data_IF_504432855365
#
_entry.id   IF_504432855365
#
_cell.length_a   1.000
_cell.length_b   1.000
_cell.length_c   1.000
_cell.angle_alpha   90.00
_cell.angle_beta   90.00
_cell.angle_gamma   90.00
#
_symmetry.space_group_name_H-M   'P 1'
#
loop_
_entity.id
_entity.type
_entity.pdbx_description
1 polymer ?
#
# COMPACT_ATOMS: atom_id res chain seq x y z
N UNK A 1 -21.95 10.93 -35.10
CA UNK A 1 -21.13 9.60 -35.81
C UNK A 1 -20.28 8.85 -34.78
N UNK A 2 -21.06 7.72 -35.02
CA UNK A 2 -20.37 6.43 -34.77
C UNK A 2 -19.55 6.37 -32.94
N UNK A 3 -20.81 6.30 -32.02
CA UNK A 3 -20.20 5.72 -30.46
C UNK A 3 -19.96 3.94 -31.05
N UNK A 4 -18.31 3.95 -31.33
CA UNK A 4 -17.97 2.53 -31.57
C UNK A 4 -18.07 1.98 -30.36
N UNK A 5 -19.03 0.64 -30.24
CA UNK A 5 -19.32 -0.36 -29.78
C UNK A 5 -18.00 -0.91 -29.33
N UNK A 6 -16.72 0.00 -28.24
CA UNK A 6 -15.79 -1.16 -27.67
C UNK A 6 -15.95 -1.98 -26.93
N UNK A 7 -17.37 -2.05 -26.52
CA UNK A 7 -17.42 -3.13 -25.36
C UNK A 7 -17.62 -4.64 -26.33
N UNK A 8 -18.12 -4.38 -27.42
CA UNK A 8 -18.58 -5.96 -27.82
C UNK A 8 -17.25 -6.23 -28.24
N UNK A 9 -16.51 -5.30 -28.75
CA UNK A 9 -14.97 -6.42 -29.64
C UNK A 9 -14.31 -6.30 -28.44
N UNK A 10 -13.98 -5.56 -27.25
CA UNK A 10 -13.44 -5.93 -26.00
C UNK A 10 -13.80 -7.43 -25.32
N UNK A 11 -15.26 -7.17 -25.34
CA UNK A 11 -15.98 -8.83 -24.54
C UNK A 11 -15.42 -9.68 -25.38
N UNK A 12 -15.09 -9.67 -26.78
CA UNK A 12 -14.67 -10.99 -27.58
C UNK A 12 -13.21 -11.03 -27.15
N UNK A 13 -12.41 -10.14 -26.72
CA UNK A 13 -10.85 -10.46 -26.71
C UNK A 13 -10.88 -10.81 -25.41
N UNK A 14 -11.67 -10.60 -24.24
CA UNK A 14 -11.60 -10.93 -22.90
C UNK A 14 -12.14 -12.15 -23.01
N UNK A 15 -13.16 -12.71 -23.45
CA UNK A 15 -13.44 -14.20 -23.43
C UNK A 15 -12.42 -14.99 -24.27
N UNK A 16 -11.57 -14.80 -25.26
CA UNK A 16 -10.64 -15.28 -26.14
C UNK A 16 -9.06 -15.21 -24.67
N UNK A 17 -9.19 -14.13 -24.35
CA UNK A 17 -7.73 -13.91 -23.87
C UNK A 17 -7.74 -14.93 -22.28
N UNK A 18 -8.47 -16.02 -22.03
CA UNK A 18 -8.43 -16.53 -20.63
C UNK A 18 -7.25 -17.65 -20.88
N UNK A 19 -6.80 -17.96 -21.97
CA UNK A 19 -5.90 -18.91 -21.96
C UNK A 19 -4.06 -18.00 -21.36
N UNK A 20 -3.90 -16.77 -21.88
CA UNK A 20 -2.71 -16.18 -21.45
C UNK A 20 -2.97 -14.44 -20.49
N UNK A 21 -3.13 -14.74 -20.00
CA UNK A 21 -3.98 -13.28 -18.66
C UNK A 21 -2.24 -12.74 -18.98
N UNK A 22 -1.60 -13.33 -18.10
CA UNK A 22 -0.87 -12.97 -18.16
C UNK A 22 0.70 -12.79 -19.66
N UNK A 23 0.33 -13.08 -20.47
CA UNK A 23 0.89 -12.81 -21.75
C UNK A 23 0.30 -11.20 -22.36
N UNK A 24 -0.88 -11.03 -21.81
CA UNK A 24 -1.76 -10.02 -22.29
C UNK A 24 -1.36 -8.96 -21.26
N UNK A 25 -1.59 -9.12 -20.08
CA UNK A 25 -0.66 -7.99 -19.24
C UNK A 25 1.25 -7.67 -19.31
N UNK A 26 1.77 -8.55 -20.25
CA UNK A 26 3.25 -8.49 -20.57
C UNK A 26 2.68 -7.45 -21.95
N UNK A 27 2.45 -7.69 -22.48
CA UNK A 27 2.11 -6.90 -23.76
C UNK A 27 1.50 -5.58 -23.35
N UNK A 28 0.82 -5.15 -22.69
CA UNK A 28 -0.17 -4.09 -22.18
C UNK A 28 1.09 -3.61 -21.22
N UNK A 29 1.78 -3.73 -20.58
CA UNK A 29 2.57 -3.62 -19.50
C UNK A 29 3.95 -2.77 -20.93
N UNK A 30 4.39 -3.31 -21.34
CA UNK A 30 5.37 -3.25 -22.68
C UNK A 30 4.97 -1.52 -23.04
N UNK A 31 3.59 -1.70 -24.02
CA UNK A 31 3.09 -0.39 -24.52
C UNK A 31 2.79 0.52 -23.65
N UNK A 32 2.79 0.45 -22.22
CA UNK A 32 2.34 1.65 -21.01
C UNK A 32 3.53 2.45 -20.32
N UNK A 33 4.89 1.42 -20.64
CA UNK A 33 6.05 1.81 -20.20
C UNK A 33 6.86 2.49 -21.45
N UNK A 34 6.32 2.20 -22.58
CA UNK A 34 7.24 2.78 -23.66
C UNK A 34 6.59 4.43 -23.73
N UNK A 35 8.03 5.09 -23.76
CA UNK A 35 8.00 6.79 -23.44
C UNK A 35 7.80 7.51 -24.56
N UNK A 36 7.27 6.52 -25.39
CA UNK A 36 6.51 7.61 -26.91
C UNK A 36 7.74 8.11 -27.62
N UNK A 37 9.05 8.34 -27.21
CA UNK A 37 10.12 8.51 -27.88
C UNK A 37 9.87 10.35 -28.57
N UNK A 38 9.87 9.96 -29.95
CA UNK A 38 9.57 10.94 -30.71
C UNK A 38 7.94 12.06 -30.45
N UNK A 39 7.12 10.95 -30.17
CA UNK A 39 5.70 11.07 -30.51
C UNK A 39 5.25 11.49 -28.29
N UNK A 40 6.14 11.71 -27.77
CA UNK A 40 5.34 11.95 -26.83
C UNK A 40 4.83 13.00 -26.14
N UNK A 41 4.64 14.21 -27.06
CA UNK A 41 4.32 15.22 -26.86
C UNK A 41 2.96 15.35 -27.83
N UNK A 42 2.79 14.03 -28.30
CA UNK A 42 1.67 13.96 -29.75
C UNK A 42 0.17 13.74 -29.08
N UNK A 43 -0.80 14.83 -29.02
CA UNK A 43 -2.29 14.46 -28.03
C UNK A 43 -2.28 13.09 -28.79
N UNK A 44 -2.79 12.24 -29.82
CA UNK A 44 -2.71 11.24 -30.19
C UNK A 44 -1.88 9.84 -29.27
N UNK A 45 -0.85 10.13 -29.16
CA UNK A 45 -0.06 9.27 -28.30
C UNK A 45 -0.27 8.66 -27.03
N UNK A 46 -0.49 10.35 -26.41
CA UNK A 46 -0.91 10.54 -25.36
C UNK A 46 -2.82 9.97 -24.91
N UNK A 47 -3.43 10.16 -25.77
CA UNK A 47 -4.86 9.37 -26.03
C UNK A 47 -4.82 7.70 -26.04
N UNK A 48 -3.61 7.37 -27.05
CA UNK A 48 -3.26 6.04 -26.84
C UNK A 48 -2.87 5.13 -25.51
N UNK A 49 -2.33 6.20 -25.08
CA UNK A 49 -1.33 5.37 -23.43
C UNK A 49 -2.56 5.76 -22.38
N UNK A 50 -3.56 6.49 -22.54
CA UNK A 50 -4.60 6.77 -21.19
C UNK A 50 -5.66 5.15 -22.06
N UNK A 51 -5.38 5.04 -22.75
CA UNK A 51 -6.50 4.14 -23.92
C UNK A 51 -6.26 2.67 -22.86
N UNK A 52 -4.76 2.44 -23.16
CA UNK A 52 -4.04 1.73 -22.85
C UNK A 52 -3.80 1.03 -21.48
N UNK A 53 -3.93 2.41 -20.69
CA UNK A 53 -3.89 1.81 -18.96
C UNK A 53 -5.53 1.57 -18.41
N UNK A 54 -6.33 2.64 -18.93
CA UNK A 54 -7.96 2.04 -18.93
C UNK A 54 -8.17 0.81 -19.37
N UNK A 55 -7.76 0.33 -20.60
CA UNK A 55 -8.23 -1.11 -21.11
C UNK A 55 -7.81 -1.96 -19.90
N UNK A 56 -6.24 -2.18 -19.56
CA UNK A 56 -5.71 -2.66 -18.25
C UNK A 56 -6.46 -2.98 -17.16
N UNK A 57 -6.69 -1.84 -16.40
CA UNK A 57 -7.63 -1.57 -15.72
C UNK A 57 -8.91 -2.41 -15.52
N UNK A 58 -10.36 -2.22 -17.06
CA UNK A 58 -11.28 -3.22 -17.07
C UNK A 58 -10.99 -4.58 -17.08
N UNK A 59 -9.29 -5.11 -17.91
CA UNK A 59 -9.00 -6.03 -17.60
C UNK A 59 -9.05 -6.93 -16.41
N UNK A 60 -8.19 -6.38 -15.07
CA UNK A 60 -8.14 -6.54 -14.09
C UNK A 60 -8.96 -6.99 -13.34
N UNK A 61 -10.36 -5.94 -13.66
CA UNK A 61 -11.33 -6.00 -12.67
C UNK A 61 -12.37 -7.25 -13.19
N UNK A 62 -12.55 -7.09 -14.46
CA UNK A 62 -13.30 -8.08 -15.31
C UNK A 62 -12.54 -9.72 -14.75
N UNK A 63 -11.23 -9.85 -14.32
CA UNK A 63 -10.59 -11.20 -13.39
C UNK A 63 -10.38 -11.49 -12.15
N UNK A 64 -10.91 -10.32 -11.82
CA UNK A 64 -11.22 -10.23 -10.12
C UNK A 64 -10.01 -9.99 -9.60
N UNK A 65 -9.13 -8.90 -10.24
CA UNK A 65 -7.97 -8.89 -9.80
C UNK A 65 -7.85 -7.09 -8.79
N UNK A 66 -8.59 -6.75 -8.20
CA UNK A 66 -9.06 -5.84 -7.73
C UNK A 66 -7.51 -4.94 -7.08
N UNK A 67 -6.91 -5.62 -6.25
CA UNK A 67 -5.71 -5.00 -5.43
C UNK A 67 -4.56 -4.70 -6.48
N UNK A 68 -4.67 -5.36 -7.80
CA UNK A 68 -3.57 -4.11 -8.53
C UNK A 68 -4.59 -3.55 -9.78
N UNK A 69 -5.97 -4.06 -10.20
CA UNK A 69 -6.76 -2.58 -10.70
C UNK A 69 -6.94 -1.44 -10.11
N UNK A 70 -6.52 -1.43 -8.25
CA UNK A 70 -6.69 -0.40 -7.69
C UNK A 70 -5.24 0.42 -7.49
N UNK A 71 -3.91 -0.45 -7.68
CA UNK A 71 -2.73 0.29 -8.03
C UNK A 71 -2.79 0.69 -8.90
N UNK A 72 -3.02 0.40 -10.08
CA UNK A 72 -3.47 1.11 -11.61
C UNK A 72 -4.06 2.18 -11.60
N UNK A 73 -5.31 2.00 -10.82
CA UNK A 73 -6.26 3.20 -10.91
C UNK A 73 -5.38 4.47 -10.29
N UNK A 74 -4.89 4.09 -8.92
CA UNK A 74 -4.13 5.52 -8.39
C UNK A 74 -3.06 6.26 -9.29
N UNK A 75 -2.33 5.32 -10.03
CA UNK A 75 -1.39 5.87 -10.92
C UNK A 75 -1.98 6.31 -12.21
N UNK A 76 -3.25 5.99 -12.47
CA UNK A 76 -4.10 6.88 -13.11
C UNK A 76 -4.85 8.67 -12.92
N UNK A 77 -4.86 8.66 -11.43
CA UNK A 77 -5.20 9.38 -10.57
C UNK A 77 -4.19 10.35 -10.23
N UNK A 78 -3.25 10.35 -10.71
CA UNK A 78 -2.15 10.64 -10.28
C UNK A 78 -1.49 11.55 -11.27
N UNK A 79 -1.46 10.98 -12.53
CA UNK A 79 -1.13 11.09 -14.34
C UNK A 79 -2.19 12.21 -14.42
N UNK A 80 -3.46 12.08 -14.44
CA UNK A 80 -4.57 12.94 -14.58
C UNK A 80 -5.62 12.90 -13.61
N UNK A 81 -5.44 14.06 -12.70
CA UNK A 81 -6.03 14.65 -11.67
C UNK A 81 -7.70 14.91 -12.53
N UNK A 82 -7.18 15.49 -13.71
CA UNK A 82 -8.83 16.11 -13.96
C UNK A 82 -9.80 14.81 -14.71
N UNK A 83 -9.35 13.58 -14.58
CA UNK A 83 -10.20 12.73 -14.56
C UNK A 83 -11.59 12.24 -13.40
N UNK A 84 -12.14 12.30 -13.74
CA UNK A 84 -13.44 12.32 -12.29
C UNK A 84 -13.90 10.94 -12.18
N UNK A 85 -13.51 10.66 -13.31
CA UNK A 85 -14.22 9.02 -13.43
C UNK A 85 -13.20 8.28 -12.47
N UNK A 86 -11.95 8.05 -13.32
CA UNK A 86 -10.61 7.80 -12.62
C UNK A 86 -10.89 7.48 -10.90
N UNK A 87 -11.00 8.74 -9.98
CA UNK A 87 -11.43 9.28 -8.94
C UNK A 87 -12.57 8.58 -7.90
N UNK A 88 -13.76 8.42 -9.21
CA UNK A 88 -14.74 8.01 -8.50
C UNK A 88 -14.55 6.29 -8.36
N UNK A 89 -13.64 5.86 -9.16
CA UNK A 89 -13.63 4.23 -9.18
C UNK A 89 -12.61 3.91 -8.50
N UNK A 90 -11.70 4.91 -8.04
CA UNK A 90 -10.61 4.76 -6.94
C UNK A 90 -11.27 4.56 -5.88
N UNK A 91 -12.03 5.72 -5.20
CA UNK A 91 -13.07 5.54 -3.86
C UNK A 91 -14.21 3.91 -3.88
N UNK A 92 -14.63 3.96 -5.35
CA UNK A 92 -15.48 2.58 -5.14
C UNK A 92 -14.70 1.42 -5.18
N UNK A 93 -13.45 1.50 -5.31
CA UNK A 93 -12.33 -0.23 -5.51
C UNK A 93 -12.09 -0.26 -4.03
N UNK A 94 -11.83 1.31 -3.52
CA UNK A 94 -10.96 0.87 -1.89
C UNK A 94 -12.23 0.76 -1.01
N UNK A 95 -13.59 0.85 -1.13
CA UNK A 95 -14.39 0.75 -0.65
C UNK A 95 -14.85 -0.94 -1.00
N UNK A 96 -15.26 -1.54 -2.22
CA UNK A 96 -15.40 -3.05 -2.57
C UNK A 96 -14.10 -3.51 -1.63
N UNK A 97 -12.53 -3.41 -2.21
CA UNK A 97 -11.56 -4.04 -1.53
C UNK A 97 -11.58 -3.84 0.00
N UNK A 98 -11.84 -2.91 0.77
CA UNK A 98 -12.05 -2.76 2.15
C UNK A 98 -11.35 -4.16 3.01
N UNK A 99 -10.24 -3.46 2.99
CA UNK A 99 -8.75 -4.61 3.79
C UNK A 99 -9.67 -4.96 4.52
N UNK A 100 -10.06 -6.02 4.73
CA UNK A 100 -10.71 -7.09 5.64
C UNK A 100 -9.92 -6.83 7.09
N UNK A 101 -9.91 -5.67 7.65
CA UNK A 101 -9.65 -5.28 8.79
C UNK A 101 -10.56 -6.20 9.73
N UNK A 102 -11.08 -6.95 9.41
CA UNK A 102 -11.30 -8.21 10.08
C UNK A 102 -9.70 -8.41 9.93
N UNK A 103 -9.04 -9.01 11.46
CA UNK A 103 -7.93 -9.22 12.13
C UNK A 103 -7.58 -10.82 11.87
N UNK A 104 -7.27 -11.76 10.09
CA UNK A 104 -7.23 -12.56 10.78
C UNK A 104 -5.64 -12.72 10.87
N UNK A 105 -5.18 -13.03 11.94
CA UNK A 105 -4.11 -13.69 12.40
C UNK A 105 -3.36 -14.35 10.99
N UNK A 106 -2.34 -13.65 10.53
CA UNK A 106 -1.27 -14.50 9.81
C UNK A 106 -0.59 -14.71 10.84
N UNK A 107 -0.48 -15.92 11.38
CA UNK A 107 0.51 -16.38 11.81
C UNK A 107 2.02 -16.75 11.09
N UNK A 108 2.13 -15.64 11.01
CA UNK A 108 3.53 -15.31 10.38
C UNK A 108 4.93 -16.66 10.75
N UNK A 109 4.95 -17.63 10.12
CA UNK A 109 6.25 -18.74 10.36
C UNK A 109 7.21 -17.67 10.46
N UNK A 110 7.73 -17.52 11.96
CA UNK A 110 9.01 -17.89 12.36
C UNK A 110 9.95 -17.90 11.08
N UNK A 111 10.47 -16.61 11.00
CA UNK A 111 12.14 -16.52 10.19
C UNK A 111 13.01 -15.75 10.75
N UNK A 112 13.89 -15.75 12.12
CA UNK A 112 14.52 -15.41 12.76
C UNK A 112 13.69 -14.79 14.07
N UNK A 113 13.00 -15.77 15.09
CA UNK A 113 12.69 -15.36 16.59
C UNK A 113 13.36 -14.95 17.29
N UNK A 114 14.08 -13.68 16.75
CA UNK A 114 14.70 -12.46 18.03
C UNK A 114 13.88 -11.40 17.69
N UNK A 115 12.63 -11.08 18.47
CA UNK A 115 11.93 -9.75 18.80
C UNK A 115 12.48 -8.90 18.86
N UNK A 116 12.81 -7.90 18.03
CA UNK A 116 13.69 -6.34 17.98
C UNK A 116 13.77 -5.68 19.10
N UNK A 117 12.12 -6.04 19.60
CA UNK A 117 11.91 -5.43 21.43
C UNK A 117 11.35 -6.77 21.95
N UNK A 118 11.68 -7.14 23.23
CA UNK A 118 11.67 -8.02 24.18
C UNK A 118 10.22 -7.22 25.16
N UNK A 119 9.03 -7.57 24.95
CA UNK A 119 7.86 -7.23 25.51
C UNK A 119 7.38 -7.62 26.78
N UNK A 120 8.17 -9.04 27.09
CA UNK A 120 8.32 -10.01 28.42
C UNK A 120 6.60 -10.34 27.95
N UNK A 121 6.15 -10.08 29.71
CA UNK A 121 4.81 -10.55 29.62
C UNK A 121 3.51 -10.30 29.35
N UNK A 122 4.10 -8.72 28.54
CA UNK A 122 2.61 -8.05 27.99
C UNK A 122 1.85 -8.93 27.69
N UNK A 123 1.11 -9.90 27.16
CA UNK A 123 -0.11 -10.54 26.57
C UNK A 123 -0.92 -9.18 26.01
N UNK A 124 -0.97 -9.58 24.36
CA UNK A 124 -2.16 -9.13 23.47
C UNK A 124 -1.22 -7.43 23.42
N UNK A 125 -2.57 -6.19 22.81
CA UNK A 125 -2.27 -4.99 22.77
C UNK A 125 -1.41 -5.07 21.26
N UNK A 126 -1.31 -6.00 20.15
CA UNK A 126 -0.15 -5.74 19.51
C UNK A 126 -0.26 -4.42 18.55
N UNK A 127 -1.22 -3.76 18.61
CA UNK A 127 -1.21 -2.53 17.56
C UNK A 127 -1.11 -1.59 18.49
N UNK A 128 -0.71 -1.15 19.46
CA UNK A 128 -0.58 -0.10 20.57
C UNK A 128 1.02 -0.56 20.74
N UNK A 129 1.41 -1.95 20.89
CA UNK A 129 3.31 -2.25 20.89
C UNK A 129 3.40 -1.82 19.40
N UNK A 130 3.39 -2.12 17.99
CA UNK A 130 3.52 -1.79 17.38
C UNK A 130 3.82 -0.11 16.72
N UNK A 131 2.96 0.42 17.21
CA UNK A 131 2.64 2.16 17.28
C UNK A 131 4.08 2.30 17.94
N UNK A 132 4.22 2.24 19.28
CA UNK A 132 5.07 2.65 20.29
C UNK A 132 6.53 1.91 19.47
N UNK A 133 6.59 0.65 18.93
CA UNK A 133 8.14 0.22 18.35
C UNK A 133 8.31 1.50 17.27
N UNK A 134 7.15 1.08 16.08
CA UNK A 134 7.67 2.74 15.31
C UNK A 134 7.73 3.78 15.70
N UNK A 135 7.32 4.32 16.18
CA UNK A 135 7.19 5.85 16.15
C UNK A 135 8.12 5.89 17.67
N UNK A 136 8.42 4.88 18.71
CA UNK A 136 9.70 5.57 19.45
C UNK A 136 11.10 5.01 19.67
N UNK A 137 10.50 3.42 19.82
CA UNK A 137 11.71 2.63 19.93
C UNK A 137 12.74 2.74 18.94
N UNK A 138 12.17 2.91 17.46
CA UNK A 138 12.77 2.71 16.26
C UNK A 138 13.89 3.49 15.82
N UNK A 139 13.20 5.11 15.75
CA UNK A 139 14.06 6.56 15.92
C UNK A 139 15.00 5.93 17.02
N UNK A 140 14.44 6.05 18.26
CA UNK A 140 15.57 6.34 19.25
C UNK A 140 17.07 4.91 18.94
N UNK A 141 16.52 3.92 18.56
CA UNK A 141 17.73 2.72 17.98
C UNK A 141 18.32 2.94 16.73
N UNK A 142 18.10 4.00 15.56
CA UNK A 142 18.68 3.91 14.71
C UNK A 142 18.26 5.12 14.03
N UNK A 143 18.87 5.64 14.80
CA UNK A 143 18.59 7.73 15.11
C UNK A 143 19.61 8.02 13.49
N UNK A 144 20.53 7.29 12.64
CA UNK A 144 21.39 7.90 11.80
C UNK A 144 20.01 7.66 10.57
N UNK A 145 19.53 6.74 10.76
CA UNK A 145 18.48 6.53 9.60
C UNK A 145 17.72 7.87 9.43
N UNK A 146 17.02 8.01 10.61
CA UNK A 146 16.37 9.01 10.90
C UNK A 146 16.81 10.17 10.61
N UNK A 147 17.51 10.99 10.54
CA UNK A 147 18.67 12.04 10.90
C UNK A 147 18.65 12.52 9.41
N UNK A 148 18.92 11.06 8.15
CA UNK A 148 18.98 11.32 7.03
C UNK A 148 18.50 11.33 6.27
N UNK A 149 16.94 10.63 6.84
CA UNK A 149 15.50 11.42 5.87
C UNK A 149 15.31 12.58 6.37
N UNK A 150 15.45 13.41 7.24
CA UNK A 150 14.85 14.31 8.33
C UNK A 150 13.90 14.59 8.48
N UNK A 151 13.70 13.48 9.15
CA UNK A 151 12.09 12.76 9.89
C UNK A 151 12.12 13.38 11.40
N UNK A 152 11.15 14.22 11.81
CA UNK A 152 10.82 14.37 13.03
C UNK A 152 10.48 13.51 13.79
N UNK A 153 11.61 12.76 15.18
CA UNK A 153 11.54 12.00 15.97
C UNK A 153 10.26 12.26 16.66
N UNK A 154 9.17 12.00 17.09
CA UNK A 154 8.44 12.30 18.44
C UNK A 154 8.91 12.61 19.39
N UNK A 155 8.59 13.70 19.82
CA UNK A 155 9.12 14.36 21.27
C UNK A 155 8.25 13.52 22.65
N UNK A 156 7.02 13.45 22.20
CA UNK A 156 6.93 12.63 23.10
C UNK A 156 5.30 11.09 23.18
N UNK A 157 5.15 10.88 23.91
CA UNK A 157 3.86 9.55 24.27
C UNK A 157 2.99 10.10 24.62
N UNK A 158 1.75 10.26 24.11
CA UNK A 158 0.93 10.46 25.17
C UNK A 158 0.72 9.15 26.10
N UNK A 159 0.49 8.96 26.90
CA UNK A 159 0.23 8.18 28.33
C UNK A 159 -1.06 7.50 28.31
N UNK A 160 -1.74 6.03 27.53
CA UNK A 160 -2.86 5.92 27.76
C UNK A 160 -3.35 5.62 28.76
N UNK A 161 -4.00 6.56 29.97
CA UNK A 161 -4.34 6.55 30.86
C UNK A 161 -5.97 5.11 30.78
N UNK A 162 -5.59 3.86 31.70
CA UNK A 162 -6.33 3.09 31.57
C UNK A 162 -6.46 2.29 32.92
N UNK A 163 -7.16 2.20 33.78
CA UNK A 163 -7.25 1.66 35.34
C UNK A 163 -6.99 0.03 35.33
N UNK A 164 -6.71 -0.73 33.70
CA UNK A 164 -6.37 -2.02 33.27
C UNK A 164 -4.98 -2.44 33.62
N UNK A 165 -4.43 -3.43 34.43
CA UNK A 165 -3.17 -3.28 34.86
C UNK A 165 -2.71 -3.97 33.56
N UNK A 166 -3.00 -4.24 32.48
CA UNK A 166 -2.37 -4.69 31.54
C UNK A 166 -1.69 -3.23 30.50
N UNK A 167 -2.28 -2.28 30.72
CA UNK A 167 -1.83 -1.22 30.51
C UNK A 167 -0.61 -0.35 31.15
N UNK A 168 -0.68 -0.94 32.63
CA UNK A 168 0.49 -0.31 32.88
C UNK A 168 1.73 -1.27 32.98
N UNK A 169 1.33 -2.73 33.20
CA UNK A 169 2.56 -3.74 32.76
C UNK A 169 2.95 -2.83 30.76
N UNK A 170 2.50 -2.76 30.25
CA UNK A 170 2.98 -2.26 28.42
C UNK A 170 3.50 -1.03 28.92
N UNK A 171 3.40 0.21 29.87
CA UNK A 171 3.82 1.38 29.99
C UNK A 171 5.08 1.02 30.62
N UNK A 172 5.33 0.39 31.64
CA UNK A 172 6.59 -0.04 32.33
C UNK A 172 7.30 -0.93 31.60
N UNK A 173 7.27 -1.63 31.16
CA UNK A 173 7.77 -2.63 29.76
C UNK A 173 8.47 -0.90 28.62
N UNK A 174 7.61 -0.04 28.14
CA UNK A 174 8.45 0.11 27.30
C UNK A 174 9.26 1.27 28.08
N UNK A 175 8.83 2.14 29.20
CA UNK A 175 9.97 2.39 30.23
C UNK A 175 11.34 2.25 30.37
N UNK A 176 11.21 0.48 30.64
CA UNK A 176 12.58 0.03 31.17
C UNK A 176 13.52 0.09 29.29
N UNK A 177 12.64 0.11 28.52
CA UNK A 177 13.38 -0.20 26.83
C UNK A 177 13.91 1.19 26.79
N UNK A 178 13.13 2.16 26.99
CA UNK A 178 13.92 3.65 26.73
C UNK A 178 14.80 3.82 27.39
N UNK A 179 15.30 3.30 29.00
CA UNK A 179 16.09 3.57 29.75
C UNK A 179 16.81 2.73 29.27
N UNK A 180 17.00 1.31 28.47
CA UNK A 180 17.54 0.40 28.32
C UNK A 180 18.78 1.41 26.81
N UNK A 181 17.78 2.13 25.92
CA UNK A 181 18.53 2.07 24.68
C UNK A 181 19.36 3.80 25.02
N UNK A 182 18.76 4.73 25.97
CA UNK A 182 19.55 6.00 26.41
C UNK A 182 20.68 5.77 27.32
N UNK A 183 20.25 4.65 27.91
CA UNK A 183 22.01 3.83 28.57
C UNK A 183 22.87 3.45 27.68
N UNK A 184 22.48 2.98 26.50
CA UNK A 184 23.68 2.80 25.46
C UNK A 184 24.03 4.05 24.44
N UNK A 185 23.30 5.00 24.83
CA UNK A 185 23.60 6.07 23.85
C UNK A 185 24.25 7.19 24.50
N UNK A 186 24.91 7.13 25.65
CA UNK A 186 25.94 7.96 26.65
C UNK A 186 27.25 6.77 26.92
#
# INVERSE_FOLDING_TARGET
MGKYNLNYTLEKYIIASNRSQSYTLKKLEYLIQDNGGLFKDDPFYQEFRKLYLQYRITLLLHWGRYAEALAWICLETELNPANVDAVAMKEQLKKQLHFTKEENHVSVNNASQKPLFDWGNVAGMRRVKAIIERDVLLPLKEREIYQNFNVSIPKGLLRVYDKSHVCKNLSNTCISQLKGLNAKAN
#
